data_IF_858172831025
#
_entry.id   IF_858172831025
#
_cell.length_a   1.000
_cell.length_b   1.000
_cell.length_c   1.000
_cell.angle_alpha   90.00
_cell.angle_beta   90.00
_cell.angle_gamma   90.00
#
_symmetry.space_group_name_H-M   'P 1'
#
loop_
_entity.id
_entity.type
_entity.pdbx_description
1 polymer ?
#
# COMPACT_ATOMS: atom_id res chain seq x y z
N UNK A 1 27.37 4.02 -4.14
CA UNK A 1 26.90 3.03 -4.57
C UNK A 1 26.25 2.64 -3.86
N UNK A 2 26.13 2.17 -2.49
CA UNK A 2 25.03 1.57 -1.59
C UNK A 2 24.01 2.94 -1.17
N UNK A 3 24.41 4.23 -0.42
CA UNK A 3 23.63 4.98 -0.74
C UNK A 3 22.67 5.61 -1.59
N UNK A 4 22.96 5.26 -2.92
CA UNK A 4 22.62 5.95 -4.36
C UNK A 4 21.13 5.08 -4.80
N UNK A 5 21.58 3.73 -4.47
CA UNK A 5 20.32 2.49 -4.49
C UNK A 5 19.79 2.65 -3.49
N UNK A 6 19.65 3.23 -2.44
CA UNK A 6 18.36 2.87 -1.30
C UNK A 6 17.99 4.39 -1.53
N UNK A 7 18.29 5.47 -1.89
CA UNK A 7 17.70 6.74 -2.26
C UNK A 7 16.63 7.05 -3.82
N UNK A 8 17.09 6.01 -5.09
CA UNK A 8 16.67 5.66 -5.70
C UNK A 8 14.80 4.75 -4.84
N UNK A 9 15.26 3.90 -4.44
CA UNK A 9 14.13 3.00 -3.73
C UNK A 9 13.46 4.21 -2.92
N UNK A 10 14.15 4.46 -2.05
CA UNK A 10 12.92 5.92 -1.70
C UNK A 10 12.60 6.72 -2.25
N UNK A 11 12.94 7.27 -3.35
CA UNK A 11 12.78 8.03 -4.50
C UNK A 11 10.98 7.53 -5.08
N UNK A 12 11.25 6.30 -5.61
CA UNK A 12 10.24 5.86 -6.51
C UNK A 12 9.38 5.25 -5.82
N UNK A 13 9.54 4.55 -4.05
CA UNK A 13 8.61 4.57 -3.40
C UNK A 13 7.51 5.48 -3.09
N UNK A 14 8.14 6.85 -2.54
CA UNK A 14 7.35 7.89 -2.48
C UNK A 14 6.82 8.25 -3.42
N UNK A 15 7.46 8.43 -5.50
CA UNK A 15 6.38 8.90 -6.42
C UNK A 15 5.16 7.71 -6.32
N UNK A 16 5.39 6.48 -6.33
CA UNK A 16 4.26 5.55 -6.17
C UNK A 16 2.97 5.62 -5.11
N UNK A 17 3.72 5.55 -3.68
CA UNK A 17 2.81 6.17 -2.61
C UNK A 17 2.31 7.39 -2.96
N UNK A 18 2.66 8.94 -3.38
CA UNK A 18 1.85 9.57 -3.90
C UNK A 18 0.54 9.72 -4.93
N UNK A 19 1.01 8.66 -5.76
CA UNK A 19 0.20 8.29 -6.93
C UNK A 19 -1.44 7.97 -6.61
N UNK A 20 -0.66 6.67 -5.44
CA UNK A 20 -1.73 5.90 -5.31
C UNK A 20 -2.61 6.73 -4.16
N UNK A 21 -1.89 7.41 -3.20
CA UNK A 21 -2.85 8.05 -2.52
C UNK A 21 -3.69 8.75 -2.70
N UNK A 22 -3.62 9.66 -4.19
CA UNK A 22 -4.30 10.25 -4.93
C UNK A 22 -5.46 10.20 -5.22
N UNK A 23 -5.44 9.03 -5.62
CA UNK A 23 -6.34 8.10 -6.52
C UNK A 23 -7.49 7.82 -5.09
N UNK A 24 -7.05 6.98 -4.06
CA UNK A 24 -7.96 6.51 -2.90
C UNK A 24 -8.21 7.94 -2.36
N UNK A 25 -7.78 8.77 -2.22
CA UNK A 25 -8.05 10.04 -1.47
C UNK A 25 -9.98 10.78 -2.52
N UNK A 26 -8.90 10.83 -4.08
CA UNK A 26 -10.07 11.55 -4.83
C UNK A 26 -11.37 10.50 -4.84
N UNK A 27 -10.82 9.34 -4.87
CA UNK A 27 -12.58 8.43 -4.87
C UNK A 27 -13.38 8.42 -3.24
N UNK A 28 -12.39 8.42 -2.18
CA UNK A 28 -13.08 8.59 -0.96
C UNK A 28 -14.06 9.95 -0.92
N UNK A 29 -12.98 11.29 -1.25
CA UNK A 29 -14.04 12.27 -1.10
C UNK A 29 -15.23 12.47 -2.02
N UNK A 30 -15.41 11.23 -2.94
CA UNK A 30 -16.69 11.58 -4.01
C UNK A 30 -17.70 10.60 -3.44
N UNK A 31 -17.49 9.59 -2.70
CA UNK A 31 -18.08 8.28 -2.80
C UNK A 31 -18.77 8.71 -1.24
N UNK A 32 -20.04 7.75 -1.45
CA UNK A 32 -20.87 7.67 0.11
C UNK A 32 -21.39 6.29 0.48
N UNK A 33 -21.55 6.01 1.30
CA UNK A 33 -22.46 4.67 1.46
C UNK A 33 -23.46 4.07 1.23
N UNK A 34 -24.49 5.48 0.94
CA UNK A 34 -25.60 5.32 -0.22
C UNK A 34 -25.65 5.13 -1.46
N UNK A 35 -24.08 5.58 -2.31
CA UNK A 35 -23.92 5.18 -3.32
C UNK A 35 -23.72 4.16 -3.30
N UNK A 36 -22.98 3.65 -2.84
CA UNK A 36 -22.51 1.95 -2.85
C UNK A 36 -23.90 1.14 -2.73
N UNK A 37 -24.59 1.34 -1.81
CA UNK A 37 -25.60 0.56 -1.30
C UNK A 37 -26.39 0.67 -2.36
N UNK A 38 -26.62 1.60 -3.09
CA UNK A 38 -27.78 2.36 -4.88
C UNK A 38 -26.89 1.00 -6.04
N UNK A 39 -25.54 1.16 -5.52
CA UNK A 39 -25.12 0.66 -7.17
C UNK A 39 -24.60 -0.71 -7.02
N UNK A 40 -24.72 -1.17 -5.80
CA UNK A 40 -24.39 -2.93 -5.21
C UNK A 40 -25.44 -3.62 -5.20
N UNK A 41 -24.93 -4.79 -6.56
CA UNK A 41 -25.44 -5.84 -6.20
C UNK A 41 -25.44 -7.12 -5.22
N UNK A 42 -25.63 -6.95 -3.74
CA UNK A 42 -25.52 -7.87 -2.66
C UNK A 42 -24.72 -7.84 -1.69
N UNK A 43 -23.86 -6.20 -1.76
CA UNK A 43 -23.07 -6.09 -0.47
C UNK A 43 -24.04 -5.33 0.47
N UNK A 44 -23.84 -5.49 1.59
CA UNK A 44 -24.96 -4.61 2.75
C UNK A 44 -24.35 -3.34 3.29
N UNK A 45 -24.68 -2.70 4.01
CA UNK A 45 -24.00 -1.72 3.81
C UNK A 45 -22.94 -1.39 5.29
N UNK A 46 -23.15 -2.72 5.89
CA UNK A 46 -21.95 -2.63 6.86
C UNK A 46 -20.46 -3.20 5.90
N UNK A 47 -20.89 -3.88 5.16
CA UNK A 47 -19.87 -4.69 4.34
C UNK A 47 -18.73 -3.03 3.59
N UNK A 48 -19.72 -2.50 3.02
CA UNK A 48 -19.03 -1.40 2.38
C UNK A 48 -18.59 -0.37 4.14
N UNK A 49 -19.12 -0.22 4.71
CA UNK A 49 -18.34 0.70 5.53
C UNK A 49 -16.94 0.47 5.98
N UNK A 50 -16.85 -1.17 6.02
CA UNK A 50 -15.78 -2.26 6.50
C UNK A 50 -14.87 -1.95 5.53
N UNK A 51 -15.48 -1.89 4.17
CA UNK A 51 -14.31 -1.77 2.74
C UNK A 51 -14.08 0.28 3.03
N UNK A 52 -14.53 0.54 3.43
CA UNK A 52 -13.66 2.28 3.19
C UNK A 52 -13.18 2.43 4.19
N UNK A 53 -13.31 1.96 5.12
CA UNK A 53 -12.40 1.99 6.91
C UNK A 53 -11.25 1.40 6.25
N UNK A 54 -11.32 0.29 6.01
CA UNK A 54 -10.13 -0.71 5.25
C UNK A 54 -8.72 0.45 4.63
N UNK A 55 -9.84 1.14 3.44
CA UNK A 55 -9.44 2.32 2.60
C UNK A 55 -8.60 3.22 3.18
N UNK A 56 -9.23 3.91 3.93
CA UNK A 56 -9.10 5.19 4.85
C UNK A 56 -8.04 4.78 5.47
N UNK A 57 -7.60 3.77 6.22
CA UNK A 57 -6.56 3.38 6.77
C UNK A 57 -5.14 2.86 6.34
N UNK A 58 -5.37 3.07 4.84
CA UNK A 58 -4.78 2.71 4.17
C UNK A 58 -3.77 3.82 3.93
N UNK A 59 -4.97 4.61 3.45
CA UNK A 59 -4.34 5.97 3.06
C UNK A 59 -4.05 6.47 4.37
N UNK A 60 -4.16 6.60 5.48
CA UNK A 60 -3.01 7.38 6.22
C UNK A 60 -1.55 6.84 6.37
N UNK A 61 -1.67 5.39 6.35
CA UNK A 61 -0.16 4.72 6.33
C UNK A 61 0.68 5.63 5.06
N UNK A 62 -0.16 5.34 3.93
CA UNK A 62 0.42 6.11 3.03
C UNK A 62 1.31 7.64 3.14
N UNK A 63 -0.13 8.14 3.17
CA UNK A 63 0.40 9.83 3.97
C UNK A 63 1.60 9.66 4.83
N UNK A 64 1.66 9.09 6.12
CA UNK A 64 2.75 8.64 7.21
C UNK A 64 4.09 8.42 6.43
N UNK A 65 3.86 7.48 5.55
CA UNK A 65 5.45 6.91 5.05
C UNK A 65 5.60 7.87 4.19
N UNK A 66 4.79 8.78 3.48
CA UNK A 66 5.39 9.35 2.34
C UNK A 66 5.78 11.15 3.05
N UNK A 67 5.33 11.36 4.19
CA UNK A 67 5.85 12.25 4.81
C UNK A 67 7.20 12.11 5.61
N UNK A 68 7.21 10.60 6.15
CA UNK A 68 8.65 10.24 6.55
C UNK A 68 10.16 10.36 5.58
N UNK A 69 9.29 9.75 4.48
CA UNK A 69 10.29 9.57 3.27
C UNK A 69 10.55 10.84 2.37
N UNK A 70 9.98 11.54 2.44
CA UNK A 70 10.08 13.35 1.67
C UNK A 70 11.10 13.72 2.67
N UNK A 71 11.07 13.69 4.51
CA UNK A 71 11.65 14.22 5.33
C UNK A 71 13.52 13.95 4.97
N UNK A 72 13.05 12.87 4.54
CA UNK A 72 14.92 12.11 4.39
C UNK A 72 15.69 12.40 3.12
N UNK A 73 14.58 12.67 1.93
CA UNK A 73 14.96 12.90 0.38
C UNK A 73 15.86 14.77 0.58
N UNK A 74 15.12 15.56 1.35
CA UNK A 74 14.89 16.38 1.56
C UNK A 74 16.23 16.76 2.89
N UNK A 75 16.65 16.18 3.30
CA UNK A 75 17.65 16.56 4.50
C UNK A 75 19.21 16.69 3.47
N UNK A 76 19.28 17.62 4.85
CA UNK A 76 21.12 17.95 4.20
C UNK A 76 21.98 17.02 3.26
N UNK A 77 21.93 16.13 4.66
CA UNK A 77 22.51 14.37 4.38
C UNK A 77 21.72 13.39 4.35
N UNK A 78 21.66 12.60 3.54
CA UNK A 78 21.31 11.26 3.58
C UNK A 78 20.98 10.31 4.34
N UNK A 79 19.92 9.98 5.24
CA UNK A 79 20.54 9.03 6.02
C UNK A 79 20.71 7.87 5.80
N UNK A 80 20.96 6.83 5.26
CA UNK A 80 20.50 5.69 4.29
C UNK A 80 19.83 4.48 5.46
N UNK A 81 20.43 4.74 6.89
CA UNK A 81 19.93 3.46 7.96
C UNK A 81 18.61 3.95 8.15
N UNK A 82 18.28 5.44 8.34
CA UNK A 82 17.12 5.78 8.55
C UNK A 82 15.90 5.60 6.96
N UNK A 83 16.29 5.65 6.12
CA UNK A 83 15.68 5.67 4.84
C UNK A 83 15.23 3.50 4.82
N UNK A 84 16.18 3.05 5.28
CA UNK A 84 16.34 1.47 4.80
C UNK A 84 15.44 1.27 5.86
N UNK A 85 15.01 2.23 7.20
CA UNK A 85 14.01 1.70 8.18
C UNK A 85 12.42 2.20 7.50
N UNK A 86 12.12 3.30 6.59
CA UNK A 86 11.43 3.78 6.86
C UNK A 86 11.00 3.20 5.16
N UNK A 87 11.60 2.44 5.03
CA UNK A 87 10.96 1.33 3.35
C UNK A 87 11.01 0.24 3.97
N UNK A 88 11.40 -0.48 5.16
CA UNK A 88 11.27 -1.58 5.53
C UNK A 88 9.32 -1.18 6.53
N UNK A 89 9.63 0.02 6.96
CA UNK A 89 8.14 0.48 7.68
C UNK A 89 6.94 0.46 6.73
N UNK A 90 7.22 1.06 5.71
CA UNK A 90 6.46 0.88 4.53
C UNK A 90 6.31 -0.42 4.09
N UNK A 91 6.85 -1.19 3.17
CA UNK A 91 6.11 -2.57 3.22
C UNK A 91 5.69 -3.41 4.13
N UNK A 92 5.78 -3.40 5.32
CA UNK A 92 4.63 -3.66 6.21
C UNK A 92 3.51 -2.96 6.99
N UNK A 93 3.38 -1.64 6.54
CA UNK A 93 2.23 -0.90 6.67
C UNK A 93 1.48 -0.77 5.83
N UNK A 94 2.31 -0.14 4.59
CA UNK A 94 1.35 0.66 3.49
C UNK A 94 1.04 -0.99 2.69
N UNK A 95 2.06 -1.83 2.04
CA UNK A 95 1.93 -2.41 0.60
C UNK A 95 1.38 -3.75 1.58
N UNK A 96 1.61 -4.57 2.86
CA UNK A 96 1.09 -6.00 3.25
C UNK A 96 0.19 -5.08 3.43
N UNK A 97 -0.51 -4.28 3.89
CA UNK A 97 -1.39 -4.04 4.79
C UNK A 97 -2.67 -3.94 3.40
N UNK A 98 -2.25 -3.56 1.74
CA UNK A 98 -3.18 -3.58 1.03
C UNK A 98 -3.31 -5.06 0.45
N UNK A 99 -2.26 -5.66 0.52
CA UNK A 99 -2.29 -7.58 0.10
C UNK A 99 -3.28 -8.33 1.45
N UNK A 100 -3.12 -8.07 2.99
CA UNK A 100 -3.47 -8.70 3.57
C UNK A 100 -3.75 -7.19 4.63
N UNK A 101 -5.48 -7.41 4.09
CA UNK A 101 -6.19 -5.94 4.80
C UNK A 101 -6.70 -5.89 6.47
N UNK A 102 -6.36 -6.13 7.30
CA UNK A 102 -6.79 -5.95 8.95
C UNK A 102 -8.39 -6.10 8.67
N UNK A 103 -9.08 -5.76 8.09
CA UNK A 103 -10.50 -5.83 8.17
C UNK A 103 -11.09 -7.12 7.36
N UNK A 104 -10.17 -7.93 6.81
CA UNK A 104 -10.08 -9.11 6.18
C UNK A 104 -11.15 -8.99 5.17
N UNK A 105 -11.75 -7.79 4.69
CA UNK A 105 -12.58 -7.20 3.42
C UNK A 105 -12.72 -7.53 2.13
N UNK A 106 -10.87 -8.32 1.66
CA UNK A 106 -10.41 -8.97 0.23
C UNK A 106 -9.56 -9.29 0.56
N UNK A 107 -8.56 -10.20 -0.66
CA UNK A 107 -7.50 -11.09 -0.23
C UNK A 107 -7.12 -10.94 -1.55
N UNK A 108 -6.10 -11.33 -1.43
CA UNK A 108 -4.99 -11.64 -2.37
C UNK A 108 -4.95 -13.00 -3.40
N UNK A 109 -5.32 -13.22 -4.19
CA UNK A 109 -5.68 -14.43 -4.78
C UNK A 109 -4.21 -14.77 -5.72
N UNK A 110 -3.27 -15.73 -5.18
CA UNK A 110 -1.38 -15.67 -5.82
C UNK A 110 -1.80 -16.58 -6.67
N UNK A 111 -2.72 -17.24 -7.38
CA UNK A 111 -2.88 -17.59 -8.39
C UNK A 111 -2.81 -16.70 -10.04
N UNK A 112 -3.40 -15.02 -9.30
CA UNK A 112 -3.74 -14.18 -10.55
C UNK A 112 -2.40 -13.79 -11.14
N UNK A 113 -1.25 -14.08 -10.67
CA UNK A 113 -0.12 -13.30 -11.08
C UNK A 113 0.74 -14.55 -12.37
N UNK A 114 -0.11 -15.57 -12.36
CA UNK A 114 -0.06 -16.52 -14.13
C UNK A 114 -0.47 -16.33 -14.91
N UNK A 115 -1.44 -14.93 -14.60
CA UNK A 115 -2.54 -15.07 -15.72
C UNK A 115 -2.62 -13.05 -16.34
N UNK A 116 -1.84 -12.17 -15.61
CA UNK A 116 -1.86 -11.23 -15.50
C UNK A 116 -3.07 -10.37 -14.91
N UNK A 117 -4.13 -11.38 -14.02
CA UNK A 117 -4.89 -10.58 -13.72
C UNK A 117 -4.96 -9.56 -12.46
N UNK A 118 -5.59 -9.38 -11.66
CA UNK A 118 -5.52 -8.27 -10.68
C UNK A 118 -6.27 -9.44 -9.71
N UNK A 119 -4.92 -9.19 -8.78
CA UNK A 119 -5.03 -10.62 -7.66
C UNK A 119 -5.82 -10.10 -6.71
N UNK A 120 -6.19 -8.98 -6.54
CA UNK A 120 -7.22 -8.78 -5.32
C UNK A 120 -9.08 -9.18 -5.62
N UNK A 121 -9.26 -9.80 -4.38
CA UNK A 121 -10.97 -10.37 -4.65
C UNK A 121 -11.53 -10.41 -3.11
N UNK A 122 -12.44 -9.29 -3.61
CA UNK A 122 -13.02 -8.96 -2.86
C UNK A 122 -14.21 -9.83 -1.93
N UNK A 123 -14.57 -9.69 -0.87
CA UNK A 123 -15.44 -10.92 -0.25
C UNK A 123 -16.54 -10.75 -0.13
N UNK A 124 -17.18 -9.93 -0.48
CA UNK A 124 -18.38 -9.20 -0.98
C UNK A 124 -18.67 -8.65 -2.49
N UNK A 125 -19.83 -9.07 -3.27
CA UNK A 125 -20.15 -8.20 -4.38
C UNK A 125 -20.05 -6.51 -3.44
N UNK A 126 -19.00 -6.01 -4.74
CA UNK A 126 -18.56 -4.72 -4.86
C UNK A 126 -19.27 -3.85 -5.83
N UNK A 127 -19.27 -2.59 -6.00
CA UNK A 127 -19.74 -2.04 -6.89
C UNK A 127 -18.83 -2.07 -8.28
N UNK A 128 -19.01 -1.54 -9.75
CA UNK A 128 -18.10 -1.35 -10.25
C UNK A 128 -16.76 -0.29 -9.92
N UNK A 129 -16.99 1.05 -9.10
CA UNK A 129 -16.28 1.73 -8.94
C UNK A 129 -15.41 1.43 -8.59
N UNK A 130 -15.71 0.48 -7.05
CA UNK A 130 -14.40 0.11 -6.09
C UNK A 130 -13.61 -1.16 -7.08
N UNK A 131 -14.14 -2.02 -7.77
CA UNK A 131 -12.80 -2.42 -8.06
C UNK A 131 -12.20 -1.80 -9.00
N UNK A 132 -12.64 -0.84 -9.80
CA UNK A 132 -12.03 0.34 -10.61
C UNK A 132 -10.77 0.74 -10.03
N UNK A 133 -11.08 0.98 -8.27
CA UNK A 133 -9.87 1.66 -7.70
C UNK A 133 -8.95 0.86 -7.10
N UNK A 134 -9.32 -0.15 -6.98
CA UNK A 134 -8.57 -1.62 -6.53
C UNK A 134 -7.33 -1.61 -7.55
N UNK A 135 -8.35 -1.98 -8.83
CA UNK A 135 -7.38 -2.54 -10.17
C UNK A 135 -6.92 -1.15 -10.62
N UNK A 136 -6.78 -0.01 -10.26
CA UNK A 136 -6.11 1.45 -10.65
C UNK A 136 -4.79 1.14 -9.45
N UNK A 137 -4.69 0.69 -8.46
CA UNK A 137 -3.68 0.79 -7.14
C UNK A 137 -2.90 -0.38 -7.26
N UNK A 138 -3.16 -1.62 -7.18
CA UNK A 138 -3.11 -2.74 -7.20
C UNK A 138 -1.05 -2.77 -8.49
N UNK A 139 -1.49 -2.43 -9.40
CA UNK A 139 -0.19 -2.36 -10.36
C UNK A 139 0.70 -1.64 -9.43
N UNK A 140 0.59 -0.10 -9.44
CA UNK A 140 2.09 0.52 -8.19
C UNK A 140 2.04 -0.19 -7.23
N UNK A 141 1.31 -0.69 -6.32
CA UNK A 141 1.60 -1.42 -5.32
C UNK A 141 2.75 -2.21 -5.32
N UNK A 142 2.16 -3.27 -6.04
CA UNK A 142 2.85 -4.72 -6.77
C UNK A 142 4.37 -4.30 -7.13
N UNK A 143 4.80 -3.07 -7.86
CA UNK A 143 5.80 -2.41 -8.22
C UNK A 143 6.89 -2.53 -7.21
N UNK A 144 5.82 -1.48 -6.27
CA UNK A 144 6.76 -1.19 -4.57
C UNK A 144 7.17 -2.63 -3.77
N UNK A 145 5.99 -3.37 -3.90
CA UNK A 145 6.20 -4.73 -3.11
C UNK A 145 7.65 -5.51 -3.84
N UNK A 146 7.89 -5.90 -4.91
CA UNK A 146 8.46 -6.22 -5.83
C UNK A 146 9.88 -5.37 -5.42
N UNK A 147 10.14 -4.11 -5.41
CA UNK A 147 11.58 -2.98 -5.56
C UNK A 147 11.95 -3.28 -3.95
N UNK A 148 10.83 -3.65 -2.76
CA UNK A 148 11.07 -3.98 -1.41
C UNK A 148 11.51 -5.26 -0.73
N UNK A 149 11.13 -6.10 -1.90
CA UNK A 149 11.26 -7.29 -1.71
C UNK A 149 12.43 -8.10 -0.78
N UNK A 150 13.68 -7.16 -1.04
CA UNK A 150 14.89 -7.25 0.00
C UNK A 150 14.34 -6.85 1.33
N UNK A 151 13.58 -6.28 1.49
CA UNK A 151 13.27 -5.50 3.18
C UNK A 151 12.37 -6.36 4.12
N UNK A 152 11.91 -7.34 3.06
CA UNK A 152 11.18 -8.71 3.86
C UNK A 152 11.86 -9.76 4.96
N UNK A 153 13.12 -10.07 3.56
CA UNK A 153 13.40 -11.35 4.50
C UNK A 153 15.10 -10.74 4.71
N UNK A 154 16.24 -10.02 4.40
CA UNK A 154 17.55 -9.77 4.78
C UNK A 154 17.60 -9.02 5.84
N UNK A 155 16.98 -7.57 5.53
CA UNK A 155 16.88 -6.61 6.21
C UNK A 155 16.34 -6.79 8.06
N UNK A 156 15.31 -7.77 8.39
CA UNK A 156 15.52 -8.28 9.13
C UNK A 156 16.55 -8.95 9.70
N UNK A 157 17.52 -10.05 9.38
CA UNK A 157 18.30 -10.53 9.34
C UNK A 157 19.58 -9.33 9.63
N UNK A 158 19.64 -8.68 9.14
CA UNK A 158 20.87 -7.65 9.61
C UNK A 158 20.37 -6.83 10.96
N UNK A 159 19.18 -6.63 10.89
CA UNK A 159 18.18 -5.80 12.38
C UNK A 159 18.34 -6.42 13.45
N UNK A 160 18.28 -7.86 13.24
CA UNK A 160 18.59 -8.93 14.20
C UNK A 160 19.99 -8.65 15.05
N UNK A 161 21.20 -9.02 13.92
CA UNK A 161 22.34 -8.89 14.67
C UNK A 161 23.07 -7.49 15.38
N UNK A 162 22.44 -6.60 14.75
CA UNK A 162 22.81 -5.40 15.25
C UNK A 162 22.11 -5.15 16.91
N UNK A 163 20.68 -5.73 16.78
CA UNK A 163 20.40 -5.60 17.88
C UNK A 163 20.98 -6.24 19.15
N UNK A 164 21.90 -7.69 18.91
CA UNK A 164 22.70 -8.28 19.77
C UNK A 164 24.02 -8.01 20.09
N UNK A 165 24.28 -6.97 19.53
CA UNK A 165 25.55 -6.12 20.12
C UNK A 165 25.20 -4.69 20.97
#
# INVERSE_FOLDING_TARGET
MGNDLVQQQLTFTMEKLEKTAEEIRGYLNSTTIDSLVQEGEGGSASDYIDILDQIRRILVFFDEGRESGYLLLRSEKFRKGAAEKTLYWIFHQCIEEFFQPKLDVWYEDSRAAYTGKNAIRFRVAVPQQLKDLVQKIEGPLQEVREELEYYETDFRTKMRQREGE
#
